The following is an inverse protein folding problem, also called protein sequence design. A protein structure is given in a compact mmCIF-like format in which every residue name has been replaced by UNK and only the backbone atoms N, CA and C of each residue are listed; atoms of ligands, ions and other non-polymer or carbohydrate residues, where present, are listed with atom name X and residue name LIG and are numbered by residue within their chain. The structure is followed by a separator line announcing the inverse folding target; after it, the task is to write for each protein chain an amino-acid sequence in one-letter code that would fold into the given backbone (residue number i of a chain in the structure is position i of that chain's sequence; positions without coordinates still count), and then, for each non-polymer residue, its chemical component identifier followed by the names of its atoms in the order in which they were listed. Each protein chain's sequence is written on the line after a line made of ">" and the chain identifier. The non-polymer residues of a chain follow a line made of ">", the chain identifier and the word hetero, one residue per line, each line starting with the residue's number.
data_IF_163713240089
#
_entry.id   IF_163713240089
#
_cell.length_a   1.000
_cell.length_b   1.000
_cell.length_c   1.000
_cell.angle_alpha   90.00
_cell.angle_beta   90.00
_cell.angle_gamma   90.00
#
_symmetry.space_group_name_H-M   'P 1'
#
loop_
_entity.id
_entity.type
_entity.pdbx_description
1 polymer ?
#
# COMPACT_ATOMS: atom_id res chain seq x y z
N UNK A 1 28.79 -2.83 -5.54
CA UNK A 1 27.20 -3.99 -5.97
C UNK A 1 26.17 -3.43 -6.36
N UNK A 2 25.59 -3.56 -7.39
CA UNK A 2 24.18 -3.09 -7.50
C UNK A 2 23.02 -3.57 -6.79
N UNK A 3 21.91 -3.03 -6.24
CA UNK A 3 20.83 -3.59 -5.50
C UNK A 3 19.87 -3.70 -6.35
N UNK A 4 19.33 -4.77 -6.81
CA UNK A 4 17.94 -5.37 -7.52
C UNK A 4 16.74 -5.79 -6.43
N UNK A 5 16.22 -5.79 -7.68
CA UNK A 5 14.78 -6.12 -6.69
C UNK A 5 14.66 -7.56 -5.55
N UNK A 6 15.18 -8.39 -5.89
CA UNK A 6 15.55 -9.49 -5.24
C UNK A 6 16.18 -9.52 -4.02
N UNK A 7 17.74 -8.63 -4.11
CA UNK A 7 18.48 -8.27 -2.48
C UNK A 7 17.29 -7.22 -1.49
N UNK A 8 16.61 -6.54 -2.71
CA UNK A 8 15.36 -5.96 -1.71
C UNK A 8 14.67 -6.57 -0.79
N UNK A 9 13.75 -7.77 -1.47
CA UNK A 9 13.28 -8.81 -1.05
C UNK A 9 13.64 -9.05 0.08
N UNK A 10 15.06 -9.71 -0.10
CA UNK A 10 16.36 -10.39 1.23
C UNK A 10 15.96 -9.44 2.12
N UNK A 11 16.56 -8.25 2.30
CA UNK A 11 16.44 -7.57 3.03
C UNK A 11 15.17 -7.57 4.28
N UNK A 12 13.97 -7.14 3.22
CA UNK A 12 12.73 -7.30 3.98
C UNK A 12 12.00 -8.50 4.95
N UNK A 13 12.54 -9.48 4.14
CA UNK A 13 12.26 -10.63 4.67
C UNK A 13 13.40 -11.15 5.90
N UNK A 14 14.70 -10.73 5.78
CA UNK A 14 15.05 -10.46 7.46
C UNK A 14 14.73 -9.92 8.39
N UNK A 15 14.35 -8.88 7.72
CA UNK A 15 14.20 -7.98 8.95
C UNK A 15 12.70 -8.26 9.36
N UNK A 16 11.58 -8.60 8.47
CA UNK A 16 10.70 -9.36 8.86
C UNK A 16 10.78 -10.45 10.16
N UNK A 17 11.74 -11.40 9.69
CA UNK A 17 11.93 -12.64 11.14
C UNK A 17 12.79 -12.11 12.08
N UNK A 18 13.35 -11.07 11.97
CA UNK A 18 14.05 -10.64 12.96
C UNK A 18 13.19 -9.82 14.04
N UNK A 19 12.57 -9.41 13.65
CA UNK A 19 11.72 -8.20 14.41
C UNK A 19 10.04 -8.28 14.31
N UNK A 20 9.85 -8.86 13.84
CA UNK A 20 7.90 -8.96 13.71
C UNK A 20 7.69 -8.01 12.89
N UNK A 21 8.26 -6.93 12.47
CA UNK A 21 7.20 -5.91 11.61
C UNK A 21 7.14 -6.26 10.25
N UNK A 22 6.04 -5.33 9.66
CA UNK A 22 5.30 -5.76 8.07
C UNK A 22 6.17 -4.79 6.97
N UNK A 23 7.32 -5.00 7.36
CA UNK A 23 8.58 -4.22 6.42
C UNK A 23 8.38 -5.51 5.01
N UNK A 24 8.36 -4.14 4.00
CA UNK A 24 8.16 -4.69 2.27
C UNK A 24 9.18 -4.11 1.85
N UNK A 25 9.62 -4.54 0.81
CA UNK A 25 10.27 -4.57 -0.35
C UNK A 25 10.37 -3.13 -0.63
N UNK A 26 9.62 -2.32 -0.73
CA UNK A 26 9.26 -0.68 -1.00
C UNK A 26 9.96 -0.01 0.05
N UNK A 27 9.52 -0.79 1.40
CA UNK A 27 9.81 0.14 2.52
C UNK A 27 11.82 0.32 2.44
N UNK A 28 12.29 -0.90 2.20
CA UNK A 28 13.85 -0.68 1.66
C UNK A 28 14.09 -0.05 0.85
N UNK A 29 13.64 -0.06 -0.11
CA UNK A 29 13.55 0.59 -1.67
C UNK A 29 13.42 2.35 -1.27
N UNK A 30 12.81 2.83 -0.88
CA UNK A 30 12.45 4.07 -0.41
C UNK A 30 13.03 4.36 0.96
N UNK A 31 13.77 3.47 1.93
CA UNK A 31 15.40 3.79 2.60
C UNK A 31 16.46 3.94 1.98
N UNK A 32 16.61 3.02 1.26
CA UNK A 32 17.93 3.65 -0.03
C UNK A 32 18.08 4.82 -0.75
N UNK A 33 16.82 5.06 -1.07
CA UNK A 33 16.58 6.06 -2.26
C UNK A 33 16.83 7.69 -0.98
N UNK A 34 15.53 7.52 -0.05
CA UNK A 34 16.77 8.65 1.06
C UNK A 34 18.20 8.74 1.45
N UNK A 35 18.94 7.47 1.50
CA UNK A 35 20.13 7.63 1.88
C UNK A 35 21.18 7.85 0.44
N UNK A 36 20.49 7.85 -0.43
CA UNK A 36 21.13 8.66 -1.51
C UNK A 36 21.27 9.96 -1.39
N UNK A 37 20.31 10.97 -0.71
CA UNK A 37 20.09 11.86 -0.96
C UNK A 37 20.81 12.57 0.60
N UNK A 38 20.83 11.81 1.71
CA UNK A 38 21.03 12.52 2.70
C UNK A 38 21.93 11.42 3.32
N UNK A 39 22.81 11.68 4.85
CA UNK A 39 23.41 11.02 5.36
C UNK A 39 23.11 10.97 6.97
N UNK A 40 22.18 12.02 7.18
CA UNK A 40 21.33 12.61 8.67
C UNK A 40 20.43 11.49 8.38
N UNK A 41 19.89 11.43 9.71
CA UNK A 41 18.94 10.22 10.28
C UNK A 41 17.54 10.59 10.01
N UNK A 42 17.34 12.02 10.93
CA UNK A 42 16.03 12.64 10.87
C UNK A 42 15.29 12.96 9.05
N UNK A 43 16.77 13.36 8.57
CA UNK A 43 16.45 13.57 7.11
C UNK A 43 16.00 12.39 6.16
N UNK A 44 16.87 11.89 6.56
CA UNK A 44 16.07 10.02 5.60
C UNK A 44 15.03 9.40 6.44
N UNK A 45 14.55 9.76 7.61
CA UNK A 45 13.01 9.59 7.75
C UNK A 45 11.79 10.53 6.77
N UNK A 46 12.33 11.79 6.93
CA UNK A 46 11.50 12.79 5.89
C UNK A 46 11.75 12.50 4.51
N UNK A 47 12.41 12.15 4.08
CA UNK A 47 12.60 11.78 2.53
C UNK A 47 11.80 9.89 2.08
N UNK A 48 12.39 9.05 3.16
CA UNK A 48 11.97 8.06 3.32
C UNK A 48 10.30 7.62 3.02
N UNK A 49 10.11 8.58 3.95
CA UNK A 49 8.61 8.38 4.55
C UNK A 49 8.18 7.05 5.19
N UNK A 50 9.24 6.08 5.56
CA UNK A 50 9.44 4.81 6.24
C UNK A 50 9.23 5.40 8.16
N UNK A 51 8.19 4.43 8.51
CA UNK A 51 8.68 5.19 10.03
C UNK A 51 9.76 4.62 10.75
N UNK A 52 10.51 5.21 11.79
CA UNK A 52 11.60 5.42 12.37
C UNK A 52 11.45 3.82 12.81
N UNK A 53 10.74 2.99 13.38
CA UNK A 53 10.92 1.52 13.84
C UNK A 53 10.73 0.89 12.91
N UNK A 54 10.63 0.99 11.74
CA UNK A 54 10.93 0.10 10.64
C UNK A 54 12.65 0.40 9.81
N UNK A 55 12.59 1.83 9.90
CA UNK A 55 13.84 2.39 9.11
C UNK A 55 14.95 1.74 10.06
N UNK A 56 14.66 1.70 11.37
CA UNK A 56 16.27 1.27 11.86
C UNK A 56 16.69 -0.27 11.76
N UNK A 57 16.24 -1.17 11.42
CA UNK A 57 15.96 -2.30 11.31
C UNK A 57 16.69 -2.83 10.44
N UNK A 58 15.44 -1.61 8.88
CA UNK A 58 16.61 -2.00 7.36
C UNK A 58 17.86 -1.52 7.56
N UNK A 59 18.25 -0.67 8.13
CA UNK A 59 19.64 0.08 8.11
C UNK A 59 20.64 -0.89 8.89
N UNK A 60 19.95 -1.99 10.23
CA UNK A 60 20.75 -3.12 10.45
C UNK A 60 21.24 -3.81 9.26
N UNK A 61 19.96 -4.10 8.77
CA UNK A 61 19.82 -5.53 7.41
C UNK A 61 20.61 -5.15 6.26
N UNK A 62 20.73 -3.89 5.85
CA UNK A 62 21.64 -3.11 5.69
C UNK A 62 23.17 -3.48 5.34
N UNK A 63 23.62 -2.56 6.68
CA UNK A 63 24.78 -2.98 7.53
C UNK A 63 25.18 -4.23 7.46
N UNK A 64 24.73 -5.37 7.92
CA UNK A 64 25.21 -6.57 7.70
C UNK A 64 25.53 -7.45 6.50
N UNK A 65 24.87 -6.83 5.47
CA UNK A 65 25.04 -7.21 3.51
C UNK A 65 26.62 -6.28 3.68
N UNK A 66 27.20 -5.21 4.23
CA UNK A 66 27.92 -4.45 3.85
C UNK A 66 27.42 -3.43 2.86
N UNK A 67 25.94 -3.08 2.63
CA UNK A 67 25.76 -2.55 1.69
C UNK A 67 25.16 -0.90 2.15
N UNK A 68 25.64 -0.37 3.95
CA UNK A 68 25.54 0.28 4.35
C UNK A 68 26.53 0.44 5.58
N UNK A 69 27.37 1.94 5.83
CA UNK A 69 28.09 1.93 7.18
C UNK A 69 27.36 3.20 7.88
N UNK A 70 27.43 2.68 9.01
CA UNK A 70 26.60 3.66 10.18
C UNK A 70 27.91 4.28 11.11
N UNK A 71 28.41 4.90 11.70
CA UNK A 71 29.41 5.54 11.91
C UNK A 71 29.25 7.06 12.45
N UNK A 72 29.76 8.14 12.25
CA UNK A 72 29.37 9.40 11.96
C UNK A 72 28.01 9.91 11.20
N UNK A 73 27.40 8.83 10.38
CA UNK A 73 26.64 9.31 9.62
C UNK A 73 26.15 8.29 8.86
N UNK A 74 25.21 8.18 7.99
CA UNK A 74 24.92 7.38 7.41
C UNK A 74 25.61 6.74 6.03
N UNK A 75 26.37 6.09 5.62
CA UNK A 75 27.34 6.20 4.55
C UNK A 75 26.61 5.21 3.56
N UNK A 76 25.73 5.02 2.52
CA UNK A 76 25.75 4.08 1.81
C UNK A 76 27.01 3.86 0.75
N UNK A 77 27.13 2.53 1.00
CA UNK A 77 28.09 1.94 0.20
C UNK A 77 27.96 1.15 -0.97
N UNK A 78 26.75 0.96 -0.97
CA UNK A 78 26.20 0.27 -2.56
C UNK A 78 25.72 1.72 -3.87
N UNK A 79 25.71 0.99 -5.19
CA UNK A 79 25.41 1.71 -6.15
C UNK A 79 23.39 1.50 -6.27
N UNK A 80 22.99 2.48 -5.34
CA UNK A 80 21.54 1.90 -6.08
C UNK A 80 20.83 2.98 -7.09
N UNK A 81 20.05 2.25 -7.98
CA UNK A 81 19.38 3.30 -9.05
C UNK A 81 18.75 4.31 -8.19
N UNK A 82 18.46 4.93 -8.97
CA UNK A 82 17.17 6.14 -8.77
C UNK A 82 15.96 5.56 -8.36
N UNK A 83 15.46 5.63 -7.41
CA UNK A 83 14.10 5.32 -7.08
C UNK A 83 13.01 5.15 -8.57
N UNK A 84 12.63 4.24 -9.16
CA UNK A 84 11.45 4.56 -9.48
C UNK A 84 10.37 5.02 -9.60
N UNK A 85 9.21 6.37 -10.30
CA UNK A 85 8.12 6.77 -10.03
C UNK A 85 6.94 5.29 -9.85
N UNK A 86 6.68 4.72 -9.34
CA UNK A 86 5.46 4.01 -9.08
C UNK A 86 4.96 3.65 -10.47
N UNK A 87 4.46 2.20 -10.46
CA UNK A 87 4.29 1.80 -12.17
C UNK A 87 3.01 3.06 -12.11
N UNK A 88 1.99 3.01 -11.49
CA UNK A 88 0.63 3.95 -11.20
C UNK A 88 1.13 5.54 -11.51
N UNK A 89 2.50 6.08 -11.84
CA UNK A 89 2.86 7.20 -11.55
C UNK A 89 2.53 7.90 -12.93
N UNK A 90 2.57 9.22 -12.88
CA UNK A 90 1.40 9.72 -14.36
C UNK A 90 3.07 10.27 -14.73
N UNK A 91 3.13 9.98 -16.32
CA UNK A 91 4.38 10.18 -17.10
C UNK A 91 4.30 11.66 -17.59
N UNK A 92 3.21 12.24 -17.57
CA UNK A 92 2.58 13.94 -18.15
C UNK A 92 3.03 14.74 -16.67
N UNK A 93 3.26 14.55 -15.38
CA UNK A 93 3.84 15.35 -14.42
C UNK A 93 4.84 15.07 -13.92
N UNK A 94 5.78 13.90 -14.34
CA UNK A 94 7.03 13.23 -13.74
C UNK A 94 6.88 12.77 -12.59
N UNK A 95 5.66 11.75 -12.11
CA UNK A 95 4.88 10.82 -11.06
C UNK A 95 4.02 11.88 -10.26
N UNK A 96 4.16 13.45 -10.53
CA UNK A 96 3.48 13.95 -9.33
C UNK A 96 2.42 13.65 -8.78
N UNK A 97 1.29 12.87 -10.13
CA UNK A 97 0.20 11.93 -9.96
C UNK A 97 0.57 10.99 -9.85
N UNK A 98 -1.12 10.52 -9.66
CA UNK A 98 -1.27 8.90 -10.12
C UNK A 98 -2.45 8.54 -11.29
N UNK A 99 -2.34 7.86 -11.78
CA UNK A 99 -3.09 6.85 -13.21
C UNK A 99 -3.81 5.56 -12.41
N UNK A 100 -5.15 5.31 -11.76
CA UNK A 100 -5.59 4.18 -12.06
C UNK A 100 -5.75 3.47 -13.00
N UNK A 101 -5.62 3.31 -14.29
CA UNK A 101 -5.74 2.82 -14.86
C UNK A 101 -4.63 2.00 -15.30
N UNK A 102 -3.78 2.34 -14.45
CA UNK A 102 -2.48 1.38 -14.90
C UNK A 102 -2.71 0.26 -13.30
N UNK A 103 -3.21 0.11 -12.63
CA UNK A 103 -3.66 -0.79 -11.77
C UNK A 103 -3.14 -1.96 -12.61
N UNK A 104 -2.84 -3.12 -11.77
CA UNK A 104 -2.54 -4.41 -12.48
C UNK A 104 -4.26 -4.97 -12.60
N UNK A 105 -4.19 -6.42 -13.30
CA UNK A 105 -5.34 -7.30 -13.27
C UNK A 105 -6.39 -6.64 -13.67
N UNK A 106 -6.65 -5.29 -15.08
CA UNK A 106 -7.67 -5.49 -15.28
C UNK A 106 -8.43 -4.49 -13.99
N UNK A 107 -8.03 -3.48 -13.36
CA UNK A 107 -8.33 -3.60 -11.85
C UNK A 107 -9.51 -2.05 -12.22
N UNK A 108 -8.67 -1.60 -12.88
CA UNK A 108 -9.94 0.00 -13.32
C UNK A 108 -11.01 -0.27 -14.19
N UNK A 109 -10.82 -1.30 -15.11
CA UNK A 109 -12.25 -2.03 -16.08
C UNK A 109 -13.44 -2.41 -15.47
N UNK A 110 -12.77 -3.03 -14.36
CA UNK A 110 -13.78 -4.05 -13.39
C UNK A 110 -14.68 -3.30 -12.47
N UNK A 111 -13.37 -2.28 -12.04
CA UNK A 111 -14.02 -1.17 -10.67
C UNK A 111 -15.44 -0.65 -11.57
N UNK A 112 -15.13 0.33 -12.68
CA UNK A 112 -15.70 0.97 -13.27
C UNK A 112 -17.01 -0.10 -13.38
N UNK A 113 -16.94 -1.24 -14.21
CA UNK A 113 -18.43 -1.37 -14.54
C UNK A 113 -18.99 -2.27 -12.93
N UNK A 114 -18.44 -2.35 -11.71
CA UNK A 114 -18.71 -2.23 -10.55
C UNK A 114 -19.73 -1.29 -9.88
N UNK A 115 -18.63 -0.14 -10.46
CA UNK A 115 -19.16 0.99 -9.50
C UNK A 115 -20.59 1.58 -10.26
N UNK A 116 -20.55 1.37 -11.26
CA UNK A 116 -22.20 1.65 -11.61
C UNK A 116 -23.39 0.94 -10.73
N UNK A 117 -23.47 -0.41 -10.22
CA UNK A 117 -24.20 -0.61 -9.37
C UNK A 117 -24.21 -0.42 -8.11
N UNK A 118 -23.12 0.24 -7.53
CA UNK A 118 -23.22 0.74 -5.96
C UNK A 118 -24.45 1.43 -5.51
N UNK A 119 -24.46 1.13 -4.45
CA UNK A 119 -25.46 1.44 -3.66
C UNK A 119 -25.88 3.03 -3.48
N UNK A 120 -27.13 3.72 -3.81
CA UNK A 120 -26.90 5.21 -3.30
C UNK A 120 -26.33 5.54 -2.14
N UNK A 121 -25.68 6.73 -1.88
CA UNK A 121 -25.31 7.34 -0.81
C UNK A 121 -26.58 7.75 0.30
N UNK A 122 -26.49 7.49 1.57
CA UNK A 122 -28.18 7.93 1.86
C UNK A 122 -27.20 8.75 2.96
N UNK A 123 -28.07 9.11 3.50
CA UNK A 123 -27.57 10.50 4.81
C UNK A 123 -27.07 10.10 6.14
N UNK A 124 -27.97 8.63 6.46
CA UNK A 124 -28.01 8.28 7.62
C UNK A 124 -27.11 7.46 8.08
N UNK A 125 -25.80 7.41 6.97
CA UNK A 125 -24.77 6.62 7.65
C UNK A 125 -23.58 7.90 6.71
N UNK A 126 -23.99 9.18 6.90
CA UNK A 126 -22.84 10.27 6.56
C UNK A 126 -22.12 10.06 5.17
N UNK A 127 -22.75 9.15 4.49
CA UNK A 127 -22.02 8.67 3.00
C UNK A 127 -21.82 9.70 2.30
N UNK A 128 -20.44 10.18 1.90
CA UNK A 128 -20.45 10.69 0.44
C UNK A 128 -19.74 9.81 -0.41
N UNK A 129 -20.02 10.78 -2.06
CA UNK A 129 -19.63 10.46 -3.06
C UNK A 129 -17.64 11.14 -3.77
N UNK A 130 -16.98 9.88 -3.66
CA UNK A 130 -16.21 10.40 -4.56
C UNK A 130 -15.79 9.70 -5.90
N UNK A 131 -15.53 10.11 -7.13
CA UNK A 131 -15.64 9.44 -8.44
C UNK A 131 -14.71 8.61 -8.39
N UNK A 132 -15.50 7.23 -9.08
CA UNK A 132 -14.58 5.87 -9.30
C UNK A 132 -13.13 6.10 -9.50
N UNK A 133 -12.74 7.09 -10.26
CA UNK A 133 -11.52 7.44 -10.94
C UNK A 133 -10.26 7.91 -9.39
N UNK A 134 -11.28 8.83 -8.28
CA UNK A 134 -10.33 9.30 -7.44
C UNK A 134 -10.49 7.96 -6.34
N UNK A 135 -11.70 7.25 -6.67
CA UNK A 135 -10.96 5.50 -5.74
C UNK A 135 -9.77 4.69 -6.21
N UNK A 136 -9.62 4.92 -7.55
CA UNK A 136 -8.89 4.35 -8.41
C UNK A 136 -7.24 4.68 -7.74
N UNK A 137 -6.91 6.04 -8.15
CA UNK A 137 -6.05 6.84 -7.40
C UNK A 137 -5.79 6.40 -5.99
N UNK A 138 -6.42 6.32 -5.30
CA UNK A 138 -6.08 6.14 -3.87
C UNK A 138 -5.67 5.16 -3.69
N UNK A 139 -6.33 3.57 -4.87
CA UNK A 139 -5.86 2.40 -4.50
C UNK A 139 -4.29 2.66 -5.07
N UNK A 140 -4.18 3.58 -6.04
CA UNK A 140 -2.86 3.34 -6.66
C UNK A 140 -1.60 3.81 -6.05
N UNK A 141 -2.39 5.07 -5.55
CA UNK A 141 -1.15 5.63 -4.11
C UNK A 141 -0.79 4.71 -3.10
N UNK A 142 -1.67 3.84 -2.47
CA UNK A 142 -1.24 2.62 -1.30
C UNK A 142 -0.22 1.84 -2.39
N UNK A 143 -0.80 1.27 -3.81
CA UNK A 143 0.16 0.54 -4.36
C UNK A 143 2.08 0.75 -4.50
N UNK A 144 1.68 1.98 -5.17
CA UNK A 144 2.96 2.86 -5.01
C UNK A 144 3.91 3.32 -3.89
N UNK A 145 3.12 3.09 -2.73
CA UNK A 145 4.14 3.16 -1.20
C UNK A 145 4.31 1.67 -0.75
N UNK A 146 3.45 0.99 -1.48
CA UNK A 146 4.01 -0.36 -1.39
C UNK A 146 3.09 -0.88 -0.10
N UNK A 147 1.96 -0.33 0.39
CA UNK A 147 0.72 -0.90 0.67
C UNK A 147 -0.15 -2.11 0.95
N UNK A 148 0.00 -2.48 -0.44
CA UNK A 148 -1.16 -3.60 -0.88
C UNK A 148 -0.52 -4.69 -1.24
N UNK A 149 0.72 -4.91 -2.12
CA UNK A 149 1.26 -6.07 -2.70
C UNK A 149 1.89 -6.97 -1.02
N UNK A 150 0.97 -8.30 -1.34
CA UNK A 150 1.09 -8.90 -0.13
C UNK A 150 1.04 -9.15 1.16
N UNK A 151 -0.13 -7.94 1.18
CA UNK A 151 -0.37 -6.95 2.58
C UNK A 151 -1.82 -7.69 2.87
N UNK A 152 -2.09 -7.75 4.43
CA UNK A 152 -3.59 -7.80 4.84
C UNK A 152 -3.80 -6.08 4.66
N UNK A 153 -5.32 -6.10 4.24
CA UNK A 153 -5.79 -4.81 4.43
C UNK A 153 -7.24 -4.56 5.11
N UNK A 154 -7.12 -4.04 5.60
CA UNK A 154 -8.52 -3.36 6.65
C UNK A 154 -8.66 -2.15 5.94
N UNK A 155 -10.23 -2.08 5.75
CA UNK A 155 -11.04 -1.36 5.38
C UNK A 155 -12.18 -0.72 6.59
N UNK A 156 -12.05 0.52 6.73
CA UNK A 156 -13.36 0.94 8.04
C UNK A 156 -14.06 2.22 7.23
N UNK A 157 -14.82 1.37 6.76
CA UNK A 157 -15.96 2.20 6.29
C UNK A 157 -15.83 2.43 4.34
N UNK A 158 -16.46 1.78 3.75
CA UNK A 158 -16.45 1.42 2.37
C UNK A 158 -17.33 1.83 1.40
N UNK A 159 -17.98 2.91 1.34
CA UNK A 159 -19.30 3.32 0.73
C UNK A 159 -18.36 3.62 -0.58
N UNK A 160 -16.90 4.02 -0.85
CA UNK A 160 -16.20 4.47 -1.94
C UNK A 160 -15.61 3.42 -2.46
N UNK A 161 -16.05 2.00 -2.20
CA UNK A 161 -15.42 0.80 -2.93
C UNK A 161 -13.92 0.97 -3.01
N UNK A 162 -13.23 1.14 -2.06
CA UNK A 162 -12.19 1.50 -1.82
C UNK A 162 -11.23 -0.47 -1.37
N UNK A 163 -11.93 -1.04 -0.91
CA UNK A 163 -11.50 -2.14 0.02
C UNK A 163 -11.99 -3.08 -1.48
N UNK A 164 -13.23 -3.04 -2.02
CA UNK A 164 -13.17 -3.60 -3.69
C UNK A 164 -12.24 -3.26 -5.00
N UNK A 165 -12.05 -2.46 -4.96
CA UNK A 165 -11.18 -1.80 -5.88
C UNK A 165 -9.59 -2.17 -5.41
N UNK A 166 -9.37 -2.32 -4.33
CA UNK A 166 -8.13 -2.91 -3.69
C UNK A 166 -7.70 -4.51 -4.35
N UNK A 167 -8.82 -5.08 -3.82
CA UNK A 167 -9.07 -6.28 -4.20
C UNK A 167 -8.94 -6.93 -5.40
N UNK A 168 -9.61 -6.22 -6.75
CA UNK A 168 -9.88 -6.29 -7.93
C UNK A 168 -7.79 -6.18 -8.64
N UNK A 169 -7.05 -5.91 -7.62
CA UNK A 169 -5.32 -5.97 -8.24
C UNK A 169 -4.98 -7.42 -8.55
N UNK A 170 -5.69 -7.70 -7.18
CA UNK A 170 -4.88 -9.11 -7.16
C UNK A 170 -3.37 -9.08 -6.26
N UNK A 171 -2.86 -7.52 -5.62
CA UNK A 171 -2.11 -7.53 -5.04
C UNK A 171 -1.89 -7.63 -3.77
N UNK A 172 -3.37 -7.36 -2.60
CA UNK A 172 -3.10 -7.61 -1.10
C UNK A 172 -3.15 -9.53 -1.46
N UNK A 173 -3.26 -9.96 -0.22
CA UNK A 173 -3.32 -11.35 0.56
C UNK A 173 -4.90 -11.90 0.67
N UNK A 174 -5.27 -10.63 1.41
CA UNK A 174 -6.69 -10.56 1.73
C UNK A 174 -7.07 -8.55 2.26
N UNK A 175 -8.51 -8.60 2.08
CA UNK A 175 -9.13 -7.42 2.19
C UNK A 175 -10.17 -8.05 3.12
N UNK A 176 -9.97 -7.01 4.51
CA UNK A 176 -11.56 -7.02 5.24
C UNK A 176 -11.83 -5.92 4.98
N UNK A 177 -13.28 -5.91 4.66
CA UNK A 177 -14.15 -4.40 5.15
C UNK A 177 -15.29 -4.42 6.10
N UNK A 178 -14.91 -3.10 7.05
CA UNK A 178 -16.38 -2.74 8.64
C UNK A 178 -16.82 -1.88 7.64
N UNK A 179 -18.13 -1.88 7.52
CA UNK A 179 -19.25 -0.81 7.18
C UNK A 179 -20.31 -1.05 8.18
N UNK A 180 -20.70 0.05 8.50
CA UNK A 180 -22.06 -0.25 8.79
C UNK A 180 -23.21 0.06 8.32
N UNK A 181 -23.30 0.15 7.10
CA UNK A 181 -23.85 -0.04 5.81
C UNK A 181 -24.46 -1.62 5.49
N UNK A 182 -25.27 -2.14 5.44
CA UNK A 182 -25.89 -3.43 5.18
C UNK A 182 -25.59 -3.63 3.74
N UNK A 183 -26.29 -2.71 3.07
CA UNK A 183 -26.09 -2.58 1.80
C UNK A 183 -24.89 -2.96 0.97
N UNK A 184 -23.56 -1.98 1.08
CA UNK A 184 -22.30 -2.04 0.86
C UNK A 184 -22.08 -3.07 0.91
N UNK A 185 -22.16 -3.44 2.80
CA UNK A 185 -21.80 -5.31 2.94
C UNK A 185 -22.05 -6.02 1.41
N UNK A 186 -23.32 -6.43 1.74
CA UNK A 186 -24.12 -7.26 0.59
C UNK A 186 -23.50 -6.92 -0.78
N UNK A 187 -23.16 -5.68 -1.17
CA UNK A 187 -22.97 -5.31 -2.42
C UNK A 187 -21.73 -6.17 -2.66
N UNK A 188 -20.58 -6.07 -1.62
CA UNK A 188 -19.51 -6.18 -1.78
C UNK A 188 -19.17 -7.49 -1.81
N UNK A 189 -19.66 -8.35 -0.71
CA UNK A 189 -19.84 -9.90 -0.63
C UNK A 189 -20.49 -10.35 -2.37
N UNK A 190 -21.14 -9.75 -2.75
CA UNK A 190 -21.36 -9.90 -4.10
C UNK A 190 -20.48 -10.11 -5.04
N UNK A 191 -19.95 -8.76 -5.06
CA UNK A 191 -18.53 -8.33 -6.17
C UNK A 191 -17.42 -9.87 -5.87
N UNK A 192 -17.13 -9.71 -4.75
CA UNK A 192 -16.19 -10.70 -4.20
C UNK A 192 -16.49 -12.32 -4.59
N UNK A 193 -17.99 -12.55 -4.95
CA UNK A 193 -17.96 -13.88 -4.74
C UNK A 193 -18.07 -13.97 -6.50
N UNK A 194 -18.43 -12.65 -6.69
CA UNK A 194 -18.48 -12.99 -8.70
C UNK A 194 -17.30 -13.08 -9.09
N UNK A 195 -16.19 -12.35 -8.42
CA UNK A 195 -14.93 -12.19 -9.43
C UNK A 195 -13.59 -12.97 -8.50
N UNK A 196 -14.00 -13.82 -7.39
CA UNK A 196 -13.36 -14.49 -7.28
C UNK A 196 -11.99 -14.04 -6.51
N UNK A 197 -12.58 -12.73 -5.11
CA UNK A 197 -11.68 -12.60 -4.54
C UNK A 197 -11.33 -12.33 -3.45
N UNK A 198 -9.83 -12.35 -2.25
CA UNK A 198 -9.92 -12.56 -0.90
C UNK A 198 -10.64 -11.07 -0.64
N UNK A 199 -11.59 -10.88 -0.44
CA UNK A 199 -12.53 -9.87 0.18
C UNK A 199 -13.16 -10.85 1.19
N UNK A 200 -13.54 -10.09 2.48
CA UNK A 200 -14.58 -10.25 3.01
C UNK A 200 -15.07 -8.79 3.77
N UNK A 201 -16.27 -8.92 4.01
CA UNK A 201 -17.27 -7.69 4.43
C UNK A 201 -18.04 -8.22 5.71
N UNK A 202 -18.26 -7.25 6.56
CA UNK A 202 -18.66 -7.41 7.86
C UNK A 202 -19.92 -6.33 8.23
N UNK A 203 -21.15 -6.08 8.73
CA UNK A 203 -21.62 -5.42 9.22
C UNK A 203 -20.89 -4.83 10.28
N UNK A 204 -20.67 -3.65 10.68
CA UNK A 204 -19.96 -3.45 11.93
C UNK A 204 -20.32 -1.25 12.33
N UNK A 205 -20.40 -1.19 13.07
CA UNK A 205 -20.24 0.11 13.79
C UNK A 205 -19.18 0.37 14.20
N UNK A 206 -18.10 1.34 13.45
CA UNK A 206 -17.00 1.49 14.26
C UNK A 206 -17.29 2.63 15.36
N UNK A 207 -18.31 2.84 16.03
CA UNK A 207 -18.15 3.47 17.45
C UNK A 207 -18.06 2.03 18.59
N UNK A 208 -18.18 0.87 17.83
CA UNK A 208 -18.05 -0.45 18.93
C UNK A 208 -16.62 -0.60 18.60
N UNK A 209 -15.91 -1.20 19.83
CA UNK A 209 -14.83 -2.00 19.58
C UNK A 209 -14.53 -2.93 18.09
N UNK A 210 -13.43 -2.84 17.60
CA UNK A 210 -13.03 -3.51 16.45
C UNK A 210 -13.35 -5.25 17.10
N UNK A 211 -13.88 -6.12 16.17
CA UNK A 211 -14.04 -7.55 16.41
C UNK A 211 -12.44 -8.00 16.69
N UNK A 212 -11.87 -8.81 17.15
CA UNK A 212 -11.05 -9.08 17.46
C UNK A 212 -10.67 -10.52 16.59
N UNK A 213 -9.26 -10.36 16.00
CA UNK A 213 -8.75 -10.64 14.49
C UNK A 213 -8.57 -12.49 14.29
#
# INVERSE_FOLDING_TARGET
>A
VSVNKEALVQVAEEVRRATGLPVGWRDVERTLGALRATRDLWEAVRLSRVPLRFLVPIWEGLARRGLLRVEEGLDLLAEVPAPRPGEAACPACEGRGLVGERLPGRAAERFLAWAKERPEAIQDFDQGYVTPESTLARVALAWNWGDLEGKEVLVLGDDDLTGLAAALTGLPKRVVVLDADPRIVRFLERAAKAEGLPLEAHVHDLREPLPEA
#
